data_IF_333873606788
#
_entry.id   IF_333873606788
#
_cell.length_a   1.000
_cell.length_b   1.000
_cell.length_c   1.000
_cell.angle_alpha   90.00
_cell.angle_beta   90.00
_cell.angle_gamma   90.00
#
_symmetry.space_group_name_H-M   'P 1'
#
loop_
_entity.id
_entity.type
_entity.pdbx_description
1 polymer ?
#
# COMPACT_ATOMS: atom_id res chain seq x y z
N UNK A 1 22.77 -5.66 18.54
CA UNK A 1 21.29 -5.56 18.66
C UNK A 1 20.93 -6.40 17.84
N UNK A 2 20.29 -7.83 17.91
CA UNK A 2 19.62 -8.29 17.08
C UNK A 2 17.83 -8.14 16.61
N UNK A 3 17.72 -7.06 15.39
CA UNK A 3 16.17 -6.77 15.86
C UNK A 3 15.29 -7.81 14.91
N UNK A 4 14.67 -8.19 15.84
CA UNK A 4 13.54 -9.65 16.07
C UNK A 4 12.80 -9.08 14.81
N UNK A 5 12.96 -8.69 13.58
CA UNK A 5 11.65 -9.09 12.72
C UNK A 5 10.79 -9.51 13.10
N UNK A 6 9.32 -9.05 13.43
CA UNK A 6 8.39 -9.22 14.19
C UNK A 6 7.83 -10.57 12.47
N UNK A 7 7.41 -11.05 12.96
CA UNK A 7 7.31 -12.50 11.26
C UNK A 7 5.71 -12.46 11.17
N UNK A 8 5.39 -11.28 10.65
CA UNK A 8 3.86 -10.70 10.51
C UNK A 8 3.97 -11.24 9.19
N UNK A 9 3.36 -12.13 8.38
CA UNK A 9 3.10 -12.25 7.11
C UNK A 9 1.67 -11.55 6.48
N UNK A 10 1.61 -10.82 5.28
CA UNK A 10 2.89 -10.62 4.23
C UNK A 10 3.54 -9.40 4.49
N UNK A 11 4.15 -9.63 5.26
CA UNK A 11 5.62 -8.17 4.99
C UNK A 11 6.52 -8.64 4.14
N UNK A 12 6.86 -7.67 3.37
CA UNK A 12 8.03 -7.80 2.28
C UNK A 12 6.95 -8.64 0.65
N UNK A 13 6.18 -7.82 0.64
CA UNK A 13 5.18 -8.68 -0.71
C UNK A 13 4.54 -7.57 -1.24
N UNK A 14 4.19 -7.23 -2.53
CA UNK A 14 3.09 -6.70 -3.11
C UNK A 14 1.99 -7.37 -2.93
N UNK A 15 0.77 -6.65 -2.69
CA UNK A 15 -0.57 -7.41 -2.47
C UNK A 15 -1.97 -7.15 -3.55
N UNK A 16 -1.74 -5.84 -4.17
CA UNK A 16 -2.83 -5.47 -4.97
C UNK A 16 -2.47 -4.58 -5.88
N UNK A 17 -2.87 -4.05 -6.72
CA UNK A 17 -2.82 -2.89 -8.03
C UNK A 17 -3.77 -2.03 -7.87
N UNK A 18 -4.33 -0.98 -7.26
CA UNK A 18 -4.62 0.24 -7.20
C UNK A 18 -4.47 1.34 -8.31
N UNK A 19 -5.82 1.84 -8.53
CA UNK A 19 -5.97 3.19 -8.86
C UNK A 19 -5.79 4.72 -8.42
N UNK A 20 -4.94 4.93 -8.44
CA UNK A 20 -5.23 6.48 -7.31
C UNK A 20 -5.53 7.34 -8.30
N UNK A 21 -6.41 8.39 -7.73
CA UNK A 21 -7.46 9.02 -8.86
C UNK A 21 -7.56 10.38 -8.62
N UNK A 22 -7.10 10.50 -6.95
CA UNK A 22 -7.13 11.54 -6.22
C UNK A 22 -6.44 11.77 -4.86
N UNK A 23 -5.70 12.90 -4.69
CA UNK A 23 -5.14 13.10 -3.73
C UNK A 23 -5.31 14.71 -2.87
N UNK A 24 -5.82 14.41 -1.24
CA UNK A 24 -5.80 15.98 -1.10
C UNK A 24 -5.03 15.77 -0.03
N UNK A 25 -5.43 17.62 1.09
CA UNK A 25 -4.73 17.37 2.33
C UNK A 25 -5.93 16.71 2.85
N UNK A 26 -5.57 16.09 4.25
CA UNK A 26 -6.22 14.87 5.04
C UNK A 26 -7.20 15.69 5.90
N UNK A 27 -8.57 15.71 5.60
CA UNK A 27 -9.47 16.35 6.83
C UNK A 27 -9.80 14.87 7.56
N UNK A 28 -10.51 15.42 9.09
CA UNK A 28 -11.05 14.65 9.92
C UNK A 28 -11.75 13.72 9.27
N UNK A 29 -13.12 14.37 8.09
CA UNK A 29 -13.74 13.47 7.83
C UNK A 29 -13.08 11.66 7.01
N UNK A 30 -11.82 12.06 6.45
CA UNK A 30 -11.20 11.17 6.30
C UNK A 30 -10.64 9.72 7.14
N UNK A 31 -10.43 9.98 8.53
CA UNK A 31 -9.99 9.46 9.13
C UNK A 31 -10.36 7.71 9.73
N UNK A 32 -11.59 8.33 9.51
CA UNK A 32 -12.68 6.55 9.62
C UNK A 32 -11.90 6.11 8.68
N UNK A 33 -11.61 5.92 6.99
CA UNK A 33 -11.56 5.01 6.36
C UNK A 33 -10.15 4.89 6.15
N UNK A 34 -9.27 6.32 6.31
CA UNK A 34 -7.80 5.84 6.21
C UNK A 34 -6.89 5.10 7.37
N UNK A 35 -8.03 4.41 8.71
CA UNK A 35 -7.64 4.23 9.84
C UNK A 35 -6.80 4.59 10.64
N UNK A 36 -6.45 6.06 10.48
CA UNK A 36 -5.55 6.93 11.13
C UNK A 36 -6.17 7.88 11.82
N UNK A 37 -5.67 8.87 12.55
CA UNK A 37 -6.09 10.08 12.73
C UNK A 37 -5.07 11.39 11.77
N UNK A 38 -5.73 12.38 11.68
CA UNK A 38 -5.20 13.37 10.87
C UNK A 38 -3.40 13.78 11.94
N UNK A 39 -2.46 14.32 10.55
CA UNK A 39 -1.72 14.96 11.41
C UNK A 39 -0.68 15.88 10.35
N UNK A 40 0.26 16.74 10.65
CA UNK A 40 0.81 18.02 9.93
C UNK A 40 1.30 17.25 8.68
N UNK A 41 0.61 17.62 7.32
CA UNK A 41 1.52 18.00 6.59
C UNK A 41 0.48 16.56 6.18
N UNK A 42 -0.42 15.83 6.26
CA UNK A 42 -1.18 14.36 6.08
C UNK A 42 -2.04 14.73 4.68
N UNK A 43 -1.73 13.69 3.99
CA UNK A 43 -2.37 14.02 2.55
C UNK A 43 -2.98 12.12 2.41
N UNK A 44 -4.08 12.62 2.08
CA UNK A 44 -4.81 11.55 1.74
C UNK A 44 -5.03 11.01 0.31
N UNK A 45 -4.74 10.06 0.25
CA UNK A 45 -4.86 8.64 -1.46
C UNK A 45 -6.20 8.03 -1.61
N UNK A 46 -7.11 8.69 -2.58
CA UNK A 46 -8.09 7.98 -2.97
C UNK A 46 -7.48 6.98 -3.60
N UNK A 47 -8.07 5.82 -3.95
CA UNK A 47 -8.15 4.55 -4.36
C UNK A 47 -9.14 4.05 -4.94
N UNK A 48 -9.31 3.54 -6.06
CA UNK A 48 -10.36 2.47 -6.71
C UNK A 48 -9.55 1.76 -7.01
N UNK A 49 -10.73 0.98 -7.84
CA UNK A 49 -10.40 -0.35 -8.99
C UNK A 49 -8.99 -1.22 -8.08
N UNK A 50 -9.76 -1.82 -7.12
CA UNK A 50 -8.70 -2.35 -6.21
C UNK A 50 -8.61 -3.90 -7.08
N UNK A 51 -7.41 -4.17 -7.28
CA UNK A 51 -7.23 -5.84 -7.69
C UNK A 51 -6.28 -6.34 -6.87
N UNK A 52 -6.92 -7.54 -6.55
CA UNK A 52 -6.05 -7.98 -5.51
C UNK A 52 -4.97 -8.95 -5.89
N UNK A 53 -3.57 -9.58 -6.04
CA UNK A 53 -3.24 -10.64 -6.28
C UNK A 53 -3.47 -11.85 -5.97
N UNK A 54 -3.85 -12.87 -6.19
CA UNK A 54 -4.10 -14.23 -6.19
C UNK A 54 -3.23 -14.83 -4.72
N UNK A 55 -1.98 -14.67 -5.04
CA UNK A 55 -0.15 -15.04 -4.56
C UNK A 55 0.20 -13.19 -4.40
N UNK A 56 0.57 -13.51 -3.07
CA UNK A 56 1.38 -12.08 -2.61
C UNK A 56 2.83 -12.14 -3.45
N UNK A 57 3.60 -10.94 -4.29
CA UNK A 57 4.48 -11.10 -5.16
C UNK A 57 6.01 -10.41 -4.24
N UNK A 58 6.82 -11.63 -3.71
CA UNK A 58 7.60 -11.26 -3.06
C UNK A 58 8.35 -9.76 -3.18
N UNK A 59 9.10 -9.11 -2.38
CA UNK A 59 9.61 -7.79 -2.98
C UNK A 59 10.39 -7.27 -2.14
N UNK A 60 11.48 -6.13 -2.27
CA UNK A 60 12.06 -5.52 -1.33
C UNK A 60 11.84 -4.07 -1.38
N UNK A 61 11.00 -3.33 -0.05
CA UNK A 61 10.32 -1.86 -0.62
C UNK A 61 11.45 -0.83 -0.50
N UNK A 62 11.14 -0.13 -0.92
CA UNK A 62 12.13 1.31 -0.89
C UNK A 62 10.95 2.92 -0.41
N UNK A 63 11.79 3.33 0.07
CA UNK A 63 11.50 4.49 0.95
C UNK A 63 10.72 5.32 -0.74
N UNK A 64 9.77 6.49 -0.23
CA UNK A 64 8.91 6.66 -1.96
C UNK A 64 8.43 6.25 -2.78
N UNK A 65 7.81 6.59 -3.39
CA UNK A 65 7.28 5.81 -5.08
C UNK A 65 8.04 5.28 -5.41
N UNK A 66 8.26 4.32 -5.75
CA UNK A 66 9.05 3.89 -6.90
C UNK A 66 8.48 2.58 -8.12
N UNK A 67 9.49 2.26 -9.12
CA UNK A 67 8.66 1.83 -10.03
C UNK A 67 8.52 0.53 -9.95
N UNK A 68 8.14 -0.79 -10.34
CA UNK A 68 8.01 -2.00 -9.91
C UNK A 68 8.09 -3.12 -11.19
N UNK A 69 8.64 -3.70 -11.33
CA UNK A 69 8.31 -4.11 -12.51
C UNK A 69 7.66 -5.61 -12.45
N UNK A 70 6.67 -5.76 -12.72
CA UNK A 70 5.28 -6.95 -12.54
C UNK A 70 5.86 -8.28 -13.49
N UNK A 71 5.85 -9.29 -12.83
CA UNK A 71 5.92 -10.81 -13.59
C UNK A 71 4.78 -10.69 -14.46
N UNK A 72 4.70 -11.09 -15.62
CA UNK A 72 4.34 -11.23 -16.69
C UNK A 72 2.95 -12.27 -16.48
N UNK A 73 3.09 -13.13 -15.67
CA UNK A 73 2.15 -14.30 -15.44
C UNK A 73 1.49 -14.07 -14.05
N UNK A 74 0.60 -12.76 -13.92
CA UNK A 74 0.41 -12.09 -12.63
C UNK A 74 -1.51 -12.99 -12.71
N UNK A 75 -1.73 -13.32 -11.55
CA UNK A 75 -3.06 -14.01 -11.50
C UNK A 75 -4.03 -12.99 -10.55
N UNK A 76 -5.15 -12.22 -11.21
CA UNK A 76 -5.40 -11.60 -9.84
C UNK A 76 -6.97 -11.96 -9.74
N UNK A 77 -7.48 -11.99 -7.96
CA UNK A 77 -8.53 -12.18 -7.70
C UNK A 77 -10.35 -11.43 -8.00
#
# INVERSE_FOLDING_TARGET
MFFKKPAIYPAGYALCIVELYHIELMKRAHEKVACCKTYPRAQSWFLRNLRVFKEPIPMTGKLNIFTLELPKNIHLR
#
